data_IF_407986095652
#
_entry.id   IF_407986095652
#
_cell.length_a   1.000
_cell.length_b   1.000
_cell.length_c   1.000
_cell.angle_alpha   90.00
_cell.angle_beta   90.00
_cell.angle_gamma   90.00
#
_symmetry.space_group_name_H-M   'P 1'
#
loop_
_entity.id
_entity.type
_entity.pdbx_description
1 polymer ?
#
# COMPACT_ATOMS: atom_id res chain seq x y z
N UNK A 1 -8.20 -3.42 -9.42
CA UNK A 1 -6.15 -2.93 -9.16
C UNK A 1 -5.91 -2.43 -9.98
N UNK A 2 -5.30 -1.22 -9.10
CA UNK A 2 -4.73 -0.03 -10.23
C UNK A 2 -3.27 0.24 -9.44
N UNK A 3 -1.95 -0.16 -10.05
CA UNK A 3 -0.93 0.67 -9.15
C UNK A 3 -1.05 1.72 -9.59
N UNK A 4 -0.62 2.45 -8.25
CA UNK A 4 -0.60 3.34 -7.69
C UNK A 4 0.76 4.11 -7.72
N UNK A 5 1.91 3.54 -6.85
CA UNK A 5 3.06 3.30 -7.26
C UNK A 5 3.78 2.86 -7.14
N UNK A 6 5.52 3.09 -7.43
CA UNK A 6 6.14 1.69 -7.91
C UNK A 6 7.58 2.21 -8.35
N UNK A 7 8.22 1.96 -7.22
CA UNK A 7 9.61 2.74 -7.08
C UNK A 7 10.40 1.18 -7.25
N UNK A 8 11.99 1.12 -6.84
CA UNK A 8 13.16 0.42 -7.11
C UNK A 8 12.21 -0.74 -5.64
N UNK A 9 12.51 -0.11 -5.01
CA UNK A 9 11.73 -0.63 -3.24
C UNK A 9 10.85 -1.08 -3.25
N UNK A 10 9.81 -0.35 -3.41
CA UNK A 10 8.35 -0.32 -3.16
C UNK A 10 7.31 -0.18 -3.85
N UNK A 11 6.38 -0.76 -3.85
CA UNK A 11 4.72 -1.17 -4.76
C UNK A 11 3.71 -0.78 -4.03
N UNK A 12 3.22 -0.25 -4.88
CA UNK A 12 1.47 0.50 -3.93
C UNK A 12 0.61 -0.25 -5.06
N UNK A 13 -0.75 -1.28 -4.68
CA UNK A 13 -1.67 -1.62 -5.88
C UNK A 13 -2.68 -1.25 -4.98
N UNK A 14 -3.58 -0.12 -5.50
CA UNK A 14 -5.19 -0.11 -5.19
C UNK A 14 -6.18 -0.99 -5.31
N UNK A 15 -6.77 -1.18 -4.81
CA UNK A 15 -8.23 -2.15 -4.91
C UNK A 15 -9.24 -1.56 -4.80
N UNK A 16 -10.23 -1.42 -5.75
CA UNK A 16 -11.08 -0.62 -5.91
C UNK A 16 -11.90 -1.25 -4.98
N UNK A 17 -13.19 -0.76 -4.22
CA UNK A 17 -14.08 -1.32 -3.47
C UNK A 17 -14.80 -2.37 -4.26
N UNK A 18 -14.47 -3.58 -3.83
CA UNK A 18 -15.58 -4.95 -3.75
C UNK A 18 -16.65 -5.22 -2.85
N UNK A 19 -18.03 -5.08 -3.14
CA UNK A 19 -18.87 -5.46 -2.00
C UNK A 19 -19.21 -6.70 -2.46
N UNK A 20 -18.67 -7.51 -3.37
CA UNK A 20 -18.44 -9.26 -3.32
C UNK A 20 -17.23 -9.89 -2.87
N UNK A 21 -16.24 -9.14 -2.56
CA UNK A 21 -15.15 -9.14 -1.89
C UNK A 21 -15.10 -8.72 -0.42
N UNK A 22 -15.40 -9.53 1.07
CA UNK A 22 -15.66 -9.11 2.03
C UNK A 22 -14.21 -7.99 2.79
N UNK A 23 -13.46 -8.46 2.49
CA UNK A 23 -12.07 -7.81 3.09
C UNK A 23 -12.02 -6.63 2.17
N UNK A 24 -12.71 -6.32 0.73
CA UNK A 24 -12.34 -4.72 -0.30
C UNK A 24 -14.08 -4.59 0.13
N UNK A 25 -14.79 -4.64 0.48
CA UNK A 25 -16.01 -4.37 0.85
C UNK A 25 -15.72 -2.31 0.39
N UNK A 26 -14.51 -1.64 1.17
CA UNK A 26 -14.61 -0.36 1.10
C UNK A 26 -13.18 -0.29 0.27
N UNK A 27 -13.03 -1.15 -0.16
CA UNK A 27 -11.56 -0.99 -1.24
C UNK A 27 -10.53 -1.44 -0.09
N UNK A 28 -9.27 -1.33 -0.70
CA UNK A 28 -8.12 -2.17 0.15
C UNK A 28 -6.64 -1.10 -0.83
N UNK A 29 -5.40 -1.44 -0.02
CA UNK A 29 -4.24 -1.02 -1.26
C UNK A 29 -3.32 -2.46 0.06
N UNK A 30 -2.37 -2.46 -1.51
CA UNK A 30 -1.44 -3.56 -0.72
C UNK A 30 -0.18 -2.73 -1.33
N UNK A 31 0.87 -2.95 0.22
CA UNK A 31 2.01 -2.54 -0.12
C UNK A 31 3.04 -3.49 -0.35
N UNK A 32 4.07 -3.78 -1.26
CA UNK A 32 4.82 -4.51 -2.02
C UNK A 32 5.95 -4.16 -1.99
N UNK A 33 6.98 -4.98 -0.48
CA UNK A 33 8.90 -4.64 -0.22
C UNK A 33 9.24 -5.71 -1.44
N UNK A 34 10.13 -4.94 -2.90
CA UNK A 34 10.95 -5.56 -3.39
C UNK A 34 12.28 -6.67 -3.03
N UNK A 35 12.74 -5.32 -2.07
CA UNK A 35 13.59 -6.13 -1.19
C UNK A 35 13.98 -7.46 -0.47
N UNK A 36 13.00 -7.20 0.67
CA UNK A 36 12.19 -8.19 1.96
C UNK A 36 11.27 -9.22 1.06
N UNK A 37 10.85 -9.08 0.08
CA UNK A 37 10.12 -9.90 -0.98
C UNK A 37 8.74 -9.98 0.15
N UNK A 38 8.58 -9.03 1.14
CA UNK A 38 7.26 -9.19 1.99
C UNK A 38 6.09 -8.19 1.20
N UNK A 39 4.72 -8.66 2.08
CA UNK A 39 3.79 -7.42 1.57
C UNK A 39 2.78 -7.48 2.58
N UNK A 40 1.95 -6.50 2.70
CA UNK A 40 0.84 -6.07 3.64
C UNK A 40 -0.60 -5.77 2.85
N UNK A 41 -1.74 -6.38 3.10
CA UNK A 41 -2.78 -5.79 2.69
C UNK A 41 -3.37 -5.06 4.26
N UNK A 42 -4.11 -3.62 3.39
CA UNK A 42 -4.32 -2.44 4.59
C UNK A 42 -6.49 -3.04 3.59
N UNK A 43 -6.50 -3.48 4.04
CA UNK A 43 -8.45 -3.27 4.17
C UNK A 43 -9.25 -2.32 5.31
N UNK A 44 -10.78 -2.25 5.01
CA UNK A 44 -11.66 -1.62 5.75
C UNK A 44 -10.87 -0.14 6.55
N UNK A 45 -10.81 0.09 7.41
CA UNK A 45 -10.23 1.29 8.33
C UNK A 45 -9.05 1.42 8.22
N UNK A 46 -8.14 0.64 7.96
CA UNK A 46 -6.66 1.18 7.77
C UNK A 46 -6.70 1.19 5.99
N UNK A 47 -7.23 0.50 4.83
CA UNK A 47 -7.13 1.19 3.74
C UNK A 47 -7.61 2.72 3.72
N UNK A 48 -8.97 3.16 4.80
CA UNK A 48 -9.16 4.65 4.86
C UNK A 48 -8.16 5.46 5.29
N UNK A 49 -7.37 5.07 6.30
CA UNK A 49 -6.62 5.86 6.83
C UNK A 49 -5.20 5.94 5.68
N UNK A 50 -4.63 5.14 5.30
CA UNK A 50 -3.83 4.85 4.64
C UNK A 50 -3.90 5.70 3.27
N UNK A 51 -5.92 5.52 2.48
CA UNK A 51 -5.96 6.67 1.86
C UNK A 51 -5.35 8.13 2.31
N UNK A 52 -5.56 8.68 3.41
CA UNK A 52 -5.67 9.91 3.99
C UNK A 52 -4.20 10.11 3.69
N UNK A 53 -3.33 9.63 4.22
CA UNK A 53 -2.00 9.65 4.52
C UNK A 53 -1.38 9.54 2.96
N UNK A 54 -1.34 8.73 2.37
CA UNK A 54 -1.40 8.74 0.79
C UNK A 54 -1.54 10.43 0.03
N UNK A 55 -2.67 10.23 0.33
CA UNK A 55 -3.51 11.65 -0.31
C UNK A 55 -2.69 12.81 -0.09
N UNK A 56 -2.18 12.90 1.65
CA UNK A 56 -1.92 14.26 2.44
C UNK A 56 0.02 14.63 2.09
N UNK A 57 0.38 13.08 1.39
CA UNK A 57 1.95 12.99 0.97
C UNK A 57 2.08 13.14 -0.86
N UNK A 58 1.06 13.08 -1.16
CA UNK A 58 0.59 13.29 -2.90
C UNK A 58 0.57 15.05 -3.04
N UNK A 59 -0.29 15.58 -2.02
CA UNK A 59 -0.21 16.55 -2.20
C UNK A 59 0.99 17.48 -1.85
N UNK A 60 1.76 16.87 -0.60
CA UNK A 60 3.18 17.78 -1.09
C UNK A 60 4.20 17.70 -1.84
N UNK A 61 3.67 16.52 -2.85
CA UNK A 61 4.87 16.34 -4.58
C UNK A 61 5.92 15.67 -3.45
N UNK A 62 5.54 14.47 -3.17
CA UNK A 62 6.48 13.87 -2.33
C UNK A 62 7.99 13.54 -3.46
N UNK A 63 9.17 13.73 -3.36
CA UNK A 63 10.13 12.68 -3.60
C UNK A 63 9.71 10.80 -3.40
N UNK A 64 10.46 10.41 -4.50
CA UNK A 64 10.52 8.78 -4.45
C UNK A 64 11.21 8.02 -3.26
N UNK A 65 12.24 8.69 -2.58
CA UNK A 65 12.86 8.88 -1.33
C UNK A 65 11.72 8.89 -0.31
N UNK A 66 11.01 9.77 -0.18
CA UNK A 66 10.19 10.46 0.95
C UNK A 66 9.24 9.35 1.23
N UNK A 67 8.51 8.64 -0.45
CA UNK A 67 7.69 7.61 -0.22
C UNK A 67 7.99 6.42 0.24
N UNK A 68 9.23 6.45 -0.42
CA UNK A 68 10.15 4.92 0.44
C UNK A 68 10.37 4.98 1.50
N UNK A 69 10.86 6.10 2.39
CA UNK A 69 10.62 6.40 3.75
C UNK A 69 9.80 5.99 4.71
N UNK A 70 8.03 6.33 3.89
CA UNK A 70 7.12 6.41 4.76
C UNK A 70 6.65 5.35 4.47
N UNK A 71 6.71 4.18 3.49
CA UNK A 71 6.36 2.75 3.29
C UNK A 71 7.77 2.06 4.43
N UNK A 72 9.11 2.18 4.56
CA UNK A 72 9.66 1.72 5.19
C UNK A 72 9.23 1.56 6.75
N UNK A 73 7.85 2.78 7.16
CA UNK A 73 7.43 2.80 8.87
C UNK A 73 6.90 1.05 8.80
N UNK A 74 6.00 0.67 7.45
CA UNK A 74 5.44 -0.38 7.68
C UNK A 74 6.09 -1.50 7.19
N UNK A 75 7.26 -1.75 7.23
CA UNK A 75 8.45 -2.59 7.86
C UNK A 75 7.90 -3.61 8.71
N UNK A 76 7.82 -2.89 9.75
CA UNK A 76 7.55 -3.48 10.96
C UNK A 76 6.53 -4.26 11.70
N UNK A 77 5.03 -3.71 10.15
CA UNK A 77 3.96 -4.22 10.38
C UNK A 77 3.55 -5.26 9.32
N UNK A 78 4.51 -5.69 8.29
CA UNK A 78 4.68 -6.47 7.08
C UNK A 78 5.13 -7.72 7.51
N UNK A 79 4.69 -8.65 7.86
CA UNK A 79 4.77 -9.71 8.07
C UNK A 79 4.35 -10.88 7.30
N UNK A 80 3.97 -10.65 6.11
CA UNK A 80 3.74 -11.85 5.09
C UNK A 80 4.43 -11.68 3.92
N UNK A 81 4.56 -13.38 3.57
CA UNK A 81 5.94 -13.66 2.61
C UNK A 81 5.05 -13.03 1.38
N UNK A 82 5.78 -12.26 0.31
CA UNK A 82 5.51 -11.81 -0.84
C UNK A 82 5.01 -13.12 -1.70
N UNK A 83 3.96 -13.33 -1.64
CA UNK A 83 2.90 -14.12 -2.57
C UNK A 83 3.11 -13.71 -4.18
N UNK A 84 3.93 -14.40 -5.25
CA UNK A 84 3.23 -13.77 -6.36
C UNK A 84 2.20 -14.46 -6.83
N UNK A 85 0.79 -13.03 -6.60
CA UNK A 85 -0.32 -13.55 -7.14
C UNK A 85 -0.48 -13.84 -8.98
#
# INVERSE_FOLDING_TARGET
MQMIYNSDNYCIVEFGADVEHAPLASGGFEIVDKNLKREIFLGGQMAESFRADVKRLIESEPSVEEVDDFLGKFDTVMNNPLVMH
#
